data_IF_163120151781
#
_entry.id   IF_163120151781
#
_cell.length_a   1.000
_cell.length_b   1.000
_cell.length_c   1.000
_cell.angle_alpha   90.00
_cell.angle_beta   90.00
_cell.angle_gamma   90.00
#
_symmetry.space_group_name_H-M   'P 1'
#
loop_
_entity.id
_entity.type
_entity.pdbx_description
1 polymer ?
#
# COMPACT_ATOMS: atom_id res chain seq x y z
N UNK A 1 4.92 -37.85 13.61
CA UNK A 1 3.78 -37.18 12.92
C UNK A 1 3.40 -35.70 13.08
N UNK A 2 4.31 -35.11 12.31
CA UNK A 2 4.66 -33.77 12.12
C UNK A 2 4.76 -32.47 11.28
N UNK A 3 4.60 -32.87 10.58
CA UNK A 3 4.72 -31.81 9.11
C UNK A 3 3.66 -30.85 9.10
N UNK A 4 2.30 -31.29 9.46
CA UNK A 4 1.59 -30.57 8.90
C UNK A 4 0.76 -29.53 9.69
N UNK A 5 1.14 -29.68 10.77
CA UNK A 5 0.91 -28.37 11.64
C UNK A 5 1.52 -26.84 11.55
N UNK A 6 2.98 -27.02 10.38
CA UNK A 6 3.94 -25.59 9.83
C UNK A 6 3.15 -25.14 8.64
N UNK A 7 2.75 -25.99 7.96
CA UNK A 7 1.91 -25.70 6.86
C UNK A 7 0.96 -24.67 6.74
N UNK A 8 0.04 -24.90 7.69
CA UNK A 8 -1.12 -24.54 7.98
C UNK A 8 -0.90 -23.13 8.49
N UNK A 9 -0.25 -22.49 9.12
CA UNK A 9 0.05 -21.17 9.65
C UNK A 9 1.54 -20.34 8.72
N UNK A 10 1.61 -21.44 8.25
CA UNK A 10 2.02 -20.57 6.81
C UNK A 10 1.47 -20.30 5.71
N UNK A 11 0.28 -20.73 5.53
CA UNK A 11 -0.92 -20.71 4.64
C UNK A 11 -1.69 -19.20 5.41
N UNK A 12 -1.80 -19.31 6.53
CA UNK A 12 -2.62 -18.27 7.06
C UNK A 12 -2.06 -16.65 7.22
N UNK A 13 -0.84 -16.74 7.45
CA UNK A 13 0.20 -15.86 7.37
C UNK A 13 0.62 -14.88 6.20
N UNK A 14 0.67 -16.19 4.92
CA UNK A 14 0.90 -15.38 3.44
C UNK A 14 -0.84 -15.07 3.32
N UNK A 15 -1.73 -15.58 3.60
CA UNK A 15 -3.22 -14.80 3.38
C UNK A 15 -3.02 -13.61 3.61
N UNK A 16 -2.70 -13.15 5.19
CA UNK A 16 -3.19 -11.70 5.81
C UNK A 16 -1.93 -11.10 4.80
N UNK A 17 -0.73 -11.67 5.15
CA UNK A 17 0.46 -10.48 4.00
C UNK A 17 -0.14 -10.30 2.78
N UNK A 18 -1.15 -10.81 1.92
CA UNK A 18 -1.74 -11.31 0.48
C UNK A 18 -3.32 -10.21 1.01
N UNK A 19 -3.81 -9.78 1.95
CA UNK A 19 -4.75 -9.48 2.21
C UNK A 19 -4.28 -8.03 2.54
N UNK A 20 -3.67 -7.57 3.16
CA UNK A 20 -2.16 -6.43 3.94
C UNK A 20 -1.68 -5.57 2.46
N UNK A 21 -1.38 -6.82 1.39
CA UNK A 21 -0.19 -6.22 -0.10
C UNK A 21 -2.07 -5.43 -0.72
N UNK A 22 -3.33 -6.25 -0.73
CA UNK A 22 -4.48 -5.66 -1.74
C UNK A 22 -4.93 -4.76 -1.39
N UNK A 23 -4.62 -4.29 0.36
CA UNK A 23 -5.91 -3.09 0.95
C UNK A 23 -4.58 -2.44 0.71
N UNK A 24 -3.10 -2.23 0.66
CA UNK A 24 -2.00 -1.15 0.09
C UNK A 24 -2.22 -0.71 -0.97
N UNK A 25 -2.83 -1.47 -2.25
CA UNK A 25 -2.62 -1.38 -3.71
C UNK A 25 -4.19 -0.51 -3.88
N UNK A 26 -4.90 -1.30 -3.44
CA UNK A 26 -6.49 -0.47 -3.16
C UNK A 26 -6.56 1.30 -3.02
N UNK A 27 -5.63 1.21 -1.77
CA UNK A 27 -5.74 2.82 -1.04
C UNK A 27 -4.37 3.47 -2.00
N UNK A 28 -3.42 2.89 -2.50
CA UNK A 28 -2.30 3.82 -3.34
C UNK A 28 -3.76 3.79 -4.55
N UNK A 29 -4.15 3.14 -5.34
CA UNK A 29 -5.05 3.07 -6.67
C UNK A 29 -5.91 4.06 -6.09
N UNK A 30 -6.98 4.31 -4.86
CA UNK A 30 -7.98 5.67 -4.81
C UNK A 30 -6.54 6.74 -4.71
N UNK A 31 -6.05 7.12 -4.15
CA UNK A 31 -5.07 8.18 -3.86
C UNK A 31 -4.42 8.73 -5.16
N UNK A 32 -4.42 7.87 -5.94
CA UNK A 32 -4.14 8.24 -7.75
C UNK A 32 -5.04 8.84 -8.19
N UNK A 33 -6.36 8.29 -8.52
CA UNK A 33 -7.55 8.27 -9.11
C UNK A 33 -8.15 9.77 -8.46
N UNK A 34 -8.13 9.91 -6.80
CA UNK A 34 -8.44 11.08 -6.47
C UNK A 34 -7.62 12.25 -6.44
N UNK A 35 -6.44 11.83 -6.99
CA UNK A 35 -5.42 13.46 -7.48
C UNK A 35 -5.72 13.19 -8.74
N UNK A 36 -6.20 12.76 -9.79
CA UNK A 36 -6.12 12.38 -11.07
C UNK A 36 -4.73 12.05 -11.66
N UNK A 37 -3.91 11.67 -11.01
CA UNK A 37 -2.57 10.85 -11.12
C UNK A 37 -2.58 9.77 -12.02
N UNK A 38 -2.37 9.70 -13.72
CA UNK A 38 -2.15 8.60 -14.57
C UNK A 38 -0.88 7.49 -13.81
N UNK A 39 -1.11 6.63 -14.00
CA UNK A 39 0.37 5.31 -13.55
C UNK A 39 1.58 6.17 -14.14
N UNK A 40 1.83 6.77 -15.55
CA UNK A 40 2.63 6.82 -16.47
C UNK A 40 3.23 8.10 -15.04
N UNK A 41 1.98 8.57 -14.72
CA UNK A 41 2.57 10.25 -14.35
C UNK A 41 3.53 10.14 -13.14
N UNK A 42 2.84 9.19 -12.27
CA UNK A 42 2.63 8.66 -10.76
C UNK A 42 4.39 7.67 -10.93
N UNK A 43 4.79 7.42 -12.19
CA UNK A 43 5.78 6.32 -12.70
C UNK A 43 7.19 7.57 -12.58
N UNK A 44 6.65 8.47 -13.46
CA UNK A 44 7.60 10.10 -13.73
C UNK A 44 7.50 10.27 -12.22
N UNK A 45 7.05 10.94 -11.10
CA UNK A 45 6.95 11.77 -10.55
C UNK A 45 7.79 10.56 -9.29
N UNK A 46 7.95 9.11 -9.45
CA UNK A 46 8.50 8.56 -8.24
C UNK A 46 9.77 7.95 -8.89
N UNK A 47 10.26 8.29 -10.12
CA UNK A 47 11.45 7.64 -10.51
C UNK A 47 11.40 6.26 -10.97
N UNK A 48 10.45 5.49 -11.33
CA UNK A 48 10.41 4.01 -11.23
C UNK A 48 9.51 3.79 -12.80
N UNK A 49 9.33 2.78 -13.25
CA UNK A 49 8.49 2.00 -14.23
C UNK A 49 7.54 2.16 -14.11
N UNK A 50 6.35 2.66 -15.13
CA UNK A 50 4.92 2.04 -15.13
C UNK A 50 4.88 0.91 -14.93
N UNK A 51 5.49 -0.04 -14.77
CA UNK A 51 5.02 -2.33 -14.71
C UNK A 51 5.08 -1.85 -13.08
N UNK A 52 6.28 -0.86 -12.79
CA UNK A 52 6.14 -0.91 -11.04
C UNK A 52 4.92 -0.92 -10.51
N UNK A 53 4.52 0.63 -11.03
CA UNK A 53 3.15 1.38 -10.81
C UNK A 53 2.03 0.55 -10.54
N UNK A 54 1.91 -0.09 -11.78
CA UNK A 54 0.64 -0.68 -12.33
C UNK A 54 1.07 -2.27 -11.02
N UNK A 55 1.91 -2.98 -11.03
CA UNK A 55 2.12 -3.68 -9.97
C UNK A 55 1.76 -4.00 -8.60
N UNK A 56 2.32 -2.56 -8.39
CA UNK A 56 1.73 -2.20 -6.80
C UNK A 56 0.17 -1.46 -6.47
N UNK A 57 -0.62 -1.06 -8.19
CA UNK A 57 -1.92 -0.77 -8.08
C UNK A 57 -2.53 -2.37 -7.99
N UNK A 58 -2.19 -3.66 -8.35
CA UNK A 58 -2.90 -4.82 -8.30
C UNK A 58 -2.46 -5.62 -7.20
N UNK A 59 -1.57 -4.93 -6.20
CA UNK A 59 -1.34 -5.60 -4.99
C UNK A 59 -0.27 -7.08 -5.19
N UNK A 60 0.30 -6.95 -6.40
CA UNK A 60 1.44 -8.05 -6.57
C UNK A 60 2.79 -8.12 -5.71
N UNK A 61 2.86 -6.87 -5.93
CA UNK A 61 4.86 -6.40 -5.09
C UNK A 61 4.05 -5.36 -4.21
N UNK A 62 5.27 -4.65 -3.16
CA UNK A 62 4.65 -3.44 -2.39
C UNK A 62 5.52 -2.40 -2.96
N UNK A 63 5.31 -1.17 -2.83
CA UNK A 63 6.11 -0.29 -3.59
C UNK A 63 7.29 -0.17 -2.28
N UNK A 64 7.88 0.36 -2.60
CA UNK A 64 9.74 0.68 -1.47
C UNK A 64 9.27 1.87 -0.48
N UNK A 65 9.73 2.15 0.36
CA UNK A 65 9.26 2.94 1.34
C UNK A 65 9.62 4.82 0.70
N UNK A 66 10.47 4.80 0.14
CA UNK A 66 10.97 6.13 -0.70
C UNK A 66 10.21 6.68 -1.68
N UNK A 67 9.00 5.69 -2.34
CA UNK A 67 8.19 5.77 -3.27
C UNK A 67 6.65 5.79 -2.39
N UNK A 68 6.66 5.37 -1.25
CA UNK A 68 5.77 6.24 -0.27
C UNK A 68 5.86 7.42 0.15
N UNK A 69 6.81 7.60 0.45
CA UNK A 69 7.49 9.10 1.06
C UNK A 69 7.38 10.33 0.17
N UNK A 70 7.79 10.45 -1.75
CA UNK A 70 7.81 10.64 -2.50
C UNK A 70 5.56 11.27 -3.23
N UNK A 71 5.08 9.99 -3.07
CA UNK A 71 3.84 9.95 -2.91
C UNK A 71 3.41 10.83 -2.29
N UNK A 72 3.15 10.55 -0.71
CA UNK A 72 3.17 11.22 0.38
C UNK A 72 3.31 12.84 -0.14
N UNK A 73 4.19 13.07 0.31
CA UNK A 73 4.78 14.75 -0.81
C UNK A 73 4.13 14.65 -1.62
N UNK A 74 4.12 14.29 -2.86
CA UNK A 74 3.73 14.92 -4.10
C UNK A 74 2.42 15.26 -4.23
N UNK A 75 1.52 14.82 -3.84
CA UNK A 75 -0.36 13.97 -2.94
C UNK A 75 -0.61 15.02 -1.66
N UNK A 76 0.69 15.46 -1.24
CA UNK A 76 -0.19 15.89 0.44
C UNK A 76 -1.00 14.87 1.31
N UNK A 77 -0.61 13.53 1.25
CA UNK A 77 -1.11 13.02 1.93
C UNK A 77 -0.46 12.40 3.15
N UNK A 78 -0.72 11.85 3.86
CA UNK A 78 0.08 11.12 5.37
C UNK A 78 0.20 9.35 4.98
N UNK A 79 1.35 9.50 4.91
CA UNK A 79 2.83 8.34 4.78
C UNK A 79 1.64 6.95 5.49
N UNK A 80 1.60 6.88 6.76
CA UNK A 80 0.88 6.18 8.03
C UNK A 80 -0.54 5.93 7.04
N UNK A 81 -0.86 6.60 6.54
CA UNK A 81 -2.58 6.29 6.13
C UNK A 81 -1.84 5.51 4.80
N UNK A 82 -1.20 5.62 3.79
CA UNK A 82 -0.85 5.16 2.61
C UNK A 82 -0.56 3.86 3.43
N UNK A 83 0.00 3.47 4.16
CA UNK A 83 0.50 2.24 4.49
C UNK A 83 -0.51 1.19 5.39
N UNK A 84 -0.89 2.10 6.37
CA UNK A 84 -1.87 1.18 7.49
C UNK A 84 -2.93 1.54 6.88
N UNK A 85 -3.64 2.67 6.47
CA UNK A 85 -5.16 2.65 6.35
C UNK A 85 -5.68 3.35 7.53
N UNK A 86 -5.03 3.52 8.73
CA UNK A 86 -5.52 4.27 9.55
C UNK A 86 -5.43 5.74 9.23
N UNK A 87 -6.32 6.30 9.06
CA UNK A 87 -6.19 7.88 9.24
C UNK A 87 -5.67 8.03 10.91
N UNK A 88 -4.56 9.10 10.90
CA UNK A 88 -4.44 9.65 12.48
C UNK A 88 -6.19 10.18 12.61
N UNK A 89 -7.10 9.41 12.87
CA UNK A 89 -7.93 9.83 13.91
C UNK A 89 -7.61 11.03 15.36
N UNK A 90 -7.26 11.35 14.83
CA UNK A 90 -7.14 12.61 16.29
C UNK A 90 -8.40 12.05 16.84
N UNK A 91 -7.74 11.45 18.24
CA UNK A 91 -8.35 10.91 19.51
C UNK A 91 -9.15 12.29 20.07
N UNK A 92 -9.96 12.71 19.92
CA UNK A 92 -10.87 13.43 20.25
C UNK A 92 -11.51 13.05 21.71
N UNK A 93 -10.63 12.82 22.53
CA UNK A 93 -11.25 12.31 24.11
C UNK A 93 -11.45 13.88 24.08
N UNK A 94 -12.33 14.58 24.59
CA UNK A 94 -13.07 14.50 26.15
C UNK A 94 -13.74 15.53 26.22
N UNK A 95 -14.72 16.11 27.04
CA UNK A 95 -14.66 14.80 28.82
C UNK A 95 -15.86 14.10 28.46
#
# INVERSE_FOLDING_TARGET
MGRHSQTIGHLERSHEDNALRRAMAARLDRTLQRAGVSSAKAANMLDVSEADVQFWRRGITVPPLRAFNRLAATLDVDVHWLCTGQSQSTHASAP
#
